data_IF_439593270858
#
_entry.id   IF_439593270858
#
_cell.length_a   1.000
_cell.length_b   1.000
_cell.length_c   1.000
_cell.angle_alpha   90.00
_cell.angle_beta   90.00
_cell.angle_gamma   90.00
#
_symmetry.space_group_name_H-M   'P 1'
#
loop_
_entity.id
_entity.type
_entity.pdbx_description
1 polymer ?
#
# COMPACT_ATOMS: atom_id res chain seq x y z
N UNK A 1 1.78 4.32 12.69
CA UNK A 1 1.48 2.43 12.72
C UNK A 1 2.18 2.11 13.13
N UNK A 2 1.44 1.12 14.42
CA UNK A 2 2.30 0.12 15.06
C UNK A 2 1.64 -1.29 14.70
N UNK A 3 2.13 -1.83 13.58
CA UNK A 3 1.89 -3.15 13.11
C UNK A 3 2.54 -4.18 14.25
N UNK A 4 1.60 -5.13 14.49
CA UNK A 4 1.97 -6.15 15.48
C UNK A 4 2.24 -7.62 14.59
N UNK A 5 3.62 -7.50 14.36
CA UNK A 5 4.04 -9.34 13.39
C UNK A 5 5.14 -9.53 14.11
N UNK A 6 5.61 -11.32 14.57
CA UNK A 6 6.24 -11.15 15.28
C UNK A 6 7.57 -12.05 15.10
N UNK A 7 7.71 -11.52 13.55
CA UNK A 7 8.89 -12.23 13.22
C UNK A 7 9.62 -11.26 12.35
N UNK A 8 11.33 -11.52 12.45
CA UNK A 8 12.16 -10.69 11.93
C UNK A 8 12.79 -10.48 10.88
N UNK A 9 11.67 -11.08 9.21
CA UNK A 9 11.82 -11.10 8.01
C UNK A 9 10.60 -9.78 7.78
N UNK A 10 9.32 -10.01 8.22
CA UNK A 10 8.53 -8.99 8.71
C UNK A 10 8.86 -7.65 9.47
N UNK A 11 9.99 -7.54 10.02
CA UNK A 11 10.30 -6.56 10.56
C UNK A 11 11.17 -5.61 9.34
N UNK A 12 12.00 -6.74 9.22
CA UNK A 12 12.46 -5.91 7.74
C UNK A 12 12.12 -5.14 6.68
N UNK A 13 11.38 -5.95 6.55
CA UNK A 13 10.31 -5.63 4.91
C UNK A 13 9.27 -4.22 5.49
N UNK A 14 8.88 -4.49 6.88
CA UNK A 14 8.09 -3.08 7.17
C UNK A 14 8.74 -1.44 7.37
N UNK A 15 10.19 -1.82 8.01
CA UNK A 15 11.18 -1.22 8.02
C UNK A 15 11.40 -0.27 6.43
N UNK A 16 11.71 -1.40 5.70
CA UNK A 16 11.65 -1.10 4.24
C UNK A 16 10.44 -0.34 3.54
N UNK A 17 9.34 -0.73 3.98
CA UNK A 17 8.50 -0.08 3.41
C UNK A 17 8.56 1.30 3.91
N UNK A 18 9.14 1.76 4.84
CA UNK A 18 8.96 3.44 5.08
C UNK A 18 8.44 3.78 6.24
N UNK A 19 8.19 2.13 7.40
CA UNK A 19 7.84 2.35 8.84
C UNK A 19 9.02 3.35 9.61
N UNK A 20 8.62 3.69 10.83
CA UNK A 20 9.54 4.74 11.08
C UNK A 20 9.66 4.22 12.57
N UNK A 21 9.06 3.38 12.54
CA UNK A 21 9.51 1.87 14.42
C UNK A 21 8.34 1.19 14.40
N UNK A 22 8.84 -0.01 14.96
CA UNK A 22 8.46 -1.79 14.88
C UNK A 22 8.16 -1.99 16.54
N UNK A 23 6.75 -2.29 16.73
CA UNK A 23 6.46 -3.06 18.15
C UNK A 23 5.87 -4.38 18.04
N UNK A 24 6.37 -5.04 18.82
CA UNK A 24 6.12 -6.69 19.22
C UNK A 24 5.50 -7.03 20.08
N UNK A 25 4.37 -7.93 20.07
CA UNK A 25 3.71 -8.08 21.31
C UNK A 25 4.47 -9.57 21.87
N UNK A 26 4.68 -9.74 22.67
CA UNK A 26 4.26 -8.74 23.96
C UNK A 26 5.37 -7.95 24.21
N UNK A 27 4.14 -6.28 24.29
CA UNK A 27 5.27 -5.38 24.51
C UNK A 27 4.83 -4.72 25.80
N UNK A 28 5.59 -3.74 26.76
CA UNK A 28 5.76 -2.99 27.79
C UNK A 28 5.01 -1.84 27.70
N UNK A 29 4.79 -0.69 28.53
CA UNK A 29 4.44 0.28 28.37
C UNK A 29 5.74 1.35 27.82
N UNK A 30 6.69 0.93 28.28
CA UNK A 30 8.25 1.69 28.39
C UNK A 30 8.32 1.50 27.00
N UNK A 31 8.07 0.31 26.39
CA UNK A 31 8.15 0.20 24.95
C UNK A 31 7.95 0.87 24.13
N UNK A 32 6.61 1.71 24.43
CA UNK A 32 5.60 1.93 23.46
C UNK A 32 6.22 3.82 23.40
N UNK A 33 6.48 3.95 25.07
CA UNK A 33 7.55 5.37 25.38
C UNK A 33 8.25 5.72 24.43
N UNK A 34 9.69 4.32 24.52
CA UNK A 34 10.26 4.78 23.57
C UNK A 34 10.41 4.58 22.61
N UNK A 35 9.24 3.73 21.56
CA UNK A 35 9.73 4.14 20.39
C UNK A 35 8.82 5.63 20.22
N UNK A 36 7.93 6.18 20.72
CA UNK A 36 7.11 7.34 20.52
C UNK A 36 8.60 8.68 20.87
N UNK A 37 9.22 8.42 21.50
CA UNK A 37 10.55 9.14 22.42
C UNK A 37 11.40 9.71 20.92
N UNK A 38 11.56 7.98 20.40
CA UNK A 38 12.42 7.64 19.47
C UNK A 38 11.97 8.36 18.25
N UNK A 39 10.85 8.19 17.92
CA UNK A 39 10.01 8.72 16.46
C UNK A 39 10.35 10.62 16.64
N UNK A 40 9.53 10.89 18.00
CA UNK A 40 10.30 12.58 18.33
C UNK A 40 11.51 13.12 17.54
N UNK A 41 12.75 12.54 18.83
CA UNK A 41 14.09 12.51 18.02
C UNK A 41 14.10 13.24 16.80
N UNK A 42 13.77 11.83 15.48
CA UNK A 42 13.59 11.87 14.42
C UNK A 42 12.95 13.22 13.54
N UNK A 43 12.52 13.76 14.07
CA UNK A 43 11.69 15.03 13.01
C UNK A 43 12.16 15.91 12.69
N UNK A 44 13.43 16.03 12.39
CA UNK A 44 14.07 16.47 12.05
C UNK A 44 15.06 16.10 10.85
N UNK A 45 14.92 14.30 10.79
CA UNK A 45 15.43 13.61 9.85
C UNK A 45 14.90 14.10 8.15
N UNK A 46 15.84 14.12 7.30
CA UNK A 46 16.37 14.29 5.71
C UNK A 46 15.27 13.27 5.33
N UNK A 47 14.37 14.20 4.60
CA UNK A 47 13.25 13.57 3.79
C UNK A 47 14.27 11.95 2.79
N UNK A 48 14.20 11.23 2.98
CA UNK A 48 14.50 10.18 2.37
C UNK A 48 14.23 10.56 0.67
N UNK A 49 15.18 9.66 -0.28
CA UNK A 49 15.84 10.47 -1.51
C UNK A 49 14.91 9.61 -2.55
N UNK A 50 14.02 10.59 -2.60
CA UNK A 50 13.11 9.45 -3.83
C UNK A 50 13.43 10.38 -5.21
N UNK A 51 13.57 9.02 -5.99
CA UNK A 51 13.83 9.35 -7.32
C UNK A 51 12.92 9.66 -8.17
N UNK A 52 12.81 10.87 -8.42
CA UNK A 52 11.90 11.57 -9.25
C UNK A 52 11.77 10.94 -10.98
N UNK A 53 10.81 9.56 -10.96
CA UNK A 53 10.59 9.59 -12.47
C UNK A 53 10.27 10.67 -12.96
N UNK A 54 11.80 11.12 -14.20
CA UNK A 54 10.87 12.11 -14.92
C UNK A 54 9.59 11.48 -15.96
N UNK A 55 8.76 11.92 -16.13
CA UNK A 55 7.69 12.07 -16.94
C UNK A 55 8.45 11.92 -18.50
N UNK A 56 7.68 11.19 -19.03
CA UNK A 56 7.83 10.93 -20.55
C UNK A 56 6.98 11.65 -21.26
N UNK A 57 6.84 12.49 -21.76
CA UNK A 57 6.05 12.93 -23.08
C UNK A 57 5.63 12.19 -23.80
N UNK A 58 4.85 11.40 -23.72
CA UNK A 58 4.62 10.58 -25.79
C UNK A 58 3.57 11.75 -26.58
N UNK A 59 3.71 11.52 -27.53
CA UNK A 59 3.05 12.51 -28.49
C UNK A 59 1.98 11.49 -29.17
N UNK A 60 0.95 11.93 -28.45
CA UNK A 60 -0.80 11.24 -29.01
C UNK A 60 -1.44 10.79 -27.77
N UNK A 61 -2.60 10.63 -27.66
CA UNK A 61 -3.27 10.02 -26.92
C UNK A 61 -3.24 8.14 -27.18
N UNK A 62 -2.84 7.68 -26.24
CA UNK A 62 -2.62 5.99 -26.19
C UNK A 62 -4.04 5.66 -26.72
N UNK A 63 -4.00 4.63 -27.08
CA UNK A 63 -5.02 3.54 -28.08
C UNK A 63 -5.77 3.10 -27.13
N UNK A 64 -5.63 3.19 -25.72
CA UNK A 64 -6.39 3.18 -24.53
C UNK A 64 -5.97 3.65 -23.44
N UNK A 65 -6.92 3.79 -22.59
CA UNK A 65 -6.58 4.20 -21.75
C UNK A 65 -5.98 3.40 -20.09
N UNK A 66 -5.16 3.61 -19.47
CA UNK A 66 -4.60 2.75 -18.45
C UNK A 66 -5.03 3.66 -16.74
N UNK A 67 -5.28 3.05 -16.32
CA UNK A 67 -5.82 3.50 -14.86
C UNK A 67 -4.91 3.29 -13.66
N UNK A 68 -3.81 3.61 -13.16
CA UNK A 68 -3.64 3.00 -11.55
C UNK A 68 -3.98 3.42 -10.32
N UNK A 69 -4.13 2.93 -9.59
CA UNK A 69 -4.72 2.92 -8.16
C UNK A 69 -3.92 2.47 -7.18
N UNK A 70 -3.16 3.32 -6.52
CA UNK A 70 -2.66 3.10 -5.19
C UNK A 70 -3.44 3.26 -3.92
N UNK A 71 -2.63 2.26 -2.73
CA UNK A 71 -4.10 2.84 -2.11
C UNK A 71 -2.90 1.79 -0.85
N UNK A 72 -3.40 2.47 0.52
CA UNK A 72 -2.81 2.05 1.66
C UNK A 72 -3.33 1.69 2.39
N UNK A 73 -3.04 1.91 3.99
CA UNK A 73 -4.43 1.59 5.33
C UNK A 73 -5.35 1.70 5.34
N UNK A 74 -6.71 1.26 5.16
CA UNK A 74 -8.34 1.37 5.45
C UNK A 74 -8.84 1.27 3.82
N UNK A 75 -7.90 0.99 2.55
CA UNK A 75 -8.46 0.77 1.40
C UNK A 75 -9.16 -0.34 1.08
N UNK A 76 -8.64 -1.77 1.45
CA UNK A 76 -9.05 -2.94 0.76
C UNK A 76 -10.95 -2.85 0.96
N UNK A 77 -11.33 -2.24 2.44
CA UNK A 77 -12.82 -2.17 2.64
C UNK A 77 -13.61 -1.44 2.01
N UNK A 78 -13.11 -0.59 0.69
CA UNK A 78 -13.87 0.39 -0.17
C UNK A 78 -13.16 0.40 -1.21
N UNK A 79 -12.18 -0.53 -1.72
CA UNK A 79 -12.04 -0.48 -2.82
C UNK A 79 -12.82 -1.24 -4.14
N UNK A 80 -13.51 -2.11 -3.53
CA UNK A 80 -14.66 -2.57 -4.15
C UNK A 80 -15.55 -1.31 -4.97
N UNK A 81 -15.97 -0.91 -4.10
CA UNK A 81 -17.34 0.14 -4.23
C UNK A 81 -16.88 1.12 -5.42
N UNK A 82 -15.25 0.83 -5.72
CA UNK A 82 -14.80 1.86 -6.92
C UNK A 82 -15.19 1.75 -8.31
N UNK A 83 -15.22 0.56 -8.57
CA UNK A 83 -15.45 -0.55 -9.22
C UNK A 83 -16.41 -0.68 -9.72
N UNK A 84 -17.83 -0.22 -8.57
CA UNK A 84 -19.42 -0.21 -9.05
C UNK A 84 -19.75 1.49 -9.95
N UNK A 85 -18.49 2.23 -9.83
CA UNK A 85 -18.90 3.06 -10.58
C UNK A 85 -17.82 4.15 -12.15
N UNK A 86 -17.11 3.12 -12.14
CA UNK A 86 -15.86 3.60 -13.09
C UNK A 86 -15.79 2.73 -14.35
N UNK A 87 -15.94 3.60 -15.98
CA UNK A 87 -15.75 3.10 -16.90
C UNK A 87 -14.97 1.10 -17.02
N UNK A 88 -15.59 0.78 -17.70
CA UNK A 88 -14.53 -0.56 -18.05
C UNK A 88 -14.07 -0.57 -19.58
N UNK A 89 -13.81 1.32 -20.41
CA UNK A 89 -13.37 1.14 -21.10
C UNK A 89 -11.47 1.40 -21.13
N UNK A 90 -11.26 1.87 -19.65
CA UNK A 90 -10.11 1.27 -19.22
C UNK A 90 -9.51 0.22 -18.94
N UNK A 91 -7.83 0.01 -18.85
CA UNK A 91 -7.14 -0.90 -18.19
C UNK A 91 -6.94 -0.11 -16.89
N UNK A 92 -7.20 -1.04 -15.84
CA UNK A 92 -6.86 -0.51 -13.89
C UNK A 92 -5.78 -1.70 -13.44
N UNK A 93 -4.61 -0.93 -12.74
CA UNK A 93 -3.75 -1.37 -12.11
C UNK A 93 -4.24 -1.04 -10.43
N UNK A 94 -4.08 -1.68 -9.71
CA UNK A 94 -4.77 -1.54 -8.22
C UNK A 94 -2.88 -2.02 -7.76
N UNK A 95 -2.51 -1.02 -6.90
CA UNK A 95 -0.98 -1.64 -6.13
C UNK A 95 -2.16 -0.98 -4.93
N UNK A 96 -1.96 -2.08 -3.66
CA UNK A 96 -2.37 -2.12 -2.44
C UNK A 96 -1.38 -2.27 -1.64
N UNK A 97 -0.69 -1.39 -0.34
CA UNK A 97 0.45 -1.81 0.34
C UNK A 97 -0.34 -2.74 1.17
N UNK A 98 0.42 -3.20 1.65
CA UNK A 98 0.37 -4.60 2.51
C UNK A 98 1.21 -5.87 2.16
N UNK A 99 0.71 -7.43 3.00
CA UNK A 99 1.71 -8.36 2.77
C UNK A 99 0.63 -9.24 1.13
N UNK A 100 1.79 -9.61 0.79
CA UNK A 100 1.31 -10.55 -0.54
C UNK A 100 0.00 -11.35 -0.17
N UNK A 101 -0.44 -11.95 0.93
CA UNK A 101 -1.82 -12.76 0.94
C UNK A 101 -2.72 -11.92 1.01
N UNK A 102 -2.87 -10.62 0.81
CA UNK A 102 -4.02 -9.96 0.64
C UNK A 102 -4.76 -9.65 -0.47
N UNK A 103 -3.50 -9.89 -1.51
CA UNK A 103 -3.63 -9.41 -3.33
C UNK A 103 -4.87 -10.41 -3.68
N UNK A 104 -5.02 -11.52 -2.93
CA UNK A 104 -5.66 -12.63 -4.02
C UNK A 104 -7.70 -12.48 -3.47
N UNK A 105 -7.63 -12.25 -1.71
CA UNK A 105 -8.94 -11.63 -1.23
C UNK A 105 -9.29 -10.65 -2.40
N UNK A 106 -8.43 -9.45 -2.02
CA UNK A 106 -8.64 -8.50 -2.84
C UNK A 106 -9.21 -8.58 -4.02
N UNK A 107 -8.38 -9.64 -4.87
CA UNK A 107 -8.74 -9.43 -6.44
C UNK A 107 -10.19 -10.36 -6.41
N UNK A 108 -10.47 -11.38 -5.46
CA UNK A 108 -11.74 -12.17 -5.55
C UNK A 108 -12.71 -11.13 -5.03
N UNK A 109 -12.97 -10.14 -4.07
CA UNK A 109 -13.62 -9.55 -3.73
C UNK A 109 -14.11 -8.34 -4.65
N UNK A 110 -13.41 -7.51 -5.51
CA UNK A 110 -13.47 -6.92 -6.49
C UNK A 110 -14.32 -7.94 -7.78
N UNK A 111 -14.32 -9.03 -7.80
CA UNK A 111 -14.72 -9.95 -8.71
C UNK A 111 -16.20 -10.17 -8.50
N UNK A 112 -16.15 -10.59 -6.93
CA UNK A 112 -17.54 -10.57 -6.43
C UNK A 112 -18.51 -10.09 -6.22
N UNK A 113 -18.14 -8.22 -5.72
CA UNK A 113 -18.83 -7.57 -5.25
C UNK A 113 -19.77 -7.09 -6.49
N UNK A 114 -18.82 -6.66 -7.83
CA UNK A 114 -18.96 -5.80 -8.92
C UNK A 114 -18.95 -6.56 -10.39
N UNK A 115 -18.36 -7.46 -10.09
CA UNK A 115 -18.70 -8.63 -11.62
C UNK A 115 -17.38 -7.95 -12.73
N UNK A 116 -16.74 -7.20 -12.14
CA UNK A 116 -15.43 -6.45 -12.76
C UNK A 116 -14.29 -7.66 -12.18
N UNK A 117 -13.73 -7.96 -14.07
CA UNK A 117 -12.95 -8.60 -14.43
C UNK A 117 -11.32 -8.44 -13.71
N UNK A 118 -11.30 -9.34 -12.80
CA UNK A 118 -10.15 -8.72 -11.71
C UNK A 118 -8.94 -10.19 -11.74
N UNK A 119 -7.78 -9.79 -12.07
CA UNK A 119 -6.46 -10.88 -11.57
C UNK A 119 -5.70 -10.16 -11.14
N UNK A 120 -4.61 -11.73 -10.18
CA UNK A 120 -3.05 -10.87 -10.00
C UNK A 120 -2.71 -10.77 -10.71
N UNK A 121 -1.59 -9.79 -10.85
CA UNK A 121 -0.63 -9.04 -12.02
C UNK A 121 0.13 -10.59 -12.27
N UNK A 122 0.57 -10.85 -13.23
CA UNK A 122 1.81 -12.09 -13.68
C UNK A 122 3.36 -11.45 -14.03
#
# INVERSE_FOLDING_TARGET
>A
MVTAVGDDDSRQQILQAGADEFLIKPYQSEDVVRALSDGFARFTQPEPEVSVIKPVRVNGLPPFVGVVITAGTGSPLNISKLFDSISKDASYFVVQHGPEWMTEPLAQQIRQETGFPCHIAS
#
